data_IF_615001431390
#
_entry.id   IF_615001431390
#
_cell.length_a   1.000
_cell.length_b   1.000
_cell.length_c   1.000
_cell.angle_alpha   90.00
_cell.angle_beta   90.00
_cell.angle_gamma   90.00
#
_symmetry.space_group_name_H-M   'P 1'
#
loop_
_entity.id
_entity.type
_entity.pdbx_description
1 polymer ?
#
# COMPACT_ATOMS: atom_id res chain seq x y z
N UNK A 1 -19.65 -17.16 20.51
CA UNK A 1 -19.84 -15.86 19.71
C UNK A 1 -19.00 -14.79 20.52
N UNK A 2 -18.17 -14.86 21.03
CA UNK A 2 -17.39 -13.35 21.86
C UNK A 2 -16.13 -13.18 21.11
N UNK A 3 -15.63 -13.95 20.33
CA UNK A 3 -14.30 -13.44 19.61
C UNK A 3 -14.46 -12.49 18.58
N UNK A 4 -15.22 -12.72 17.84
CA UNK A 4 -15.54 -11.90 16.34
C UNK A 4 -15.83 -10.46 16.69
N UNK A 5 -16.44 -10.66 17.64
CA UNK A 5 -16.76 -9.01 18.08
C UNK A 5 -15.78 -8.17 18.34
N UNK A 6 -14.40 -9.03 18.74
CA UNK A 6 -13.15 -8.26 19.74
C UNK A 6 -12.03 -7.89 18.40
N UNK A 7 -12.18 -8.82 17.60
CA UNK A 7 -11.79 -8.13 15.99
C UNK A 7 -12.65 -7.16 15.48
N UNK A 8 -13.42 -6.91 15.17
CA UNK A 8 -13.90 -6.04 14.91
C UNK A 8 -14.04 -4.64 15.08
N UNK A 9 -13.54 -4.42 16.84
CA UNK A 9 -13.30 -3.34 16.90
C UNK A 9 -11.45 -2.61 16.50
N UNK A 10 -11.07 -4.13 16.51
CA UNK A 10 -9.19 -3.60 15.97
C UNK A 10 -9.34 -2.79 14.78
N UNK A 11 -10.09 -3.13 14.31
CA UNK A 11 -10.22 -2.27 12.60
C UNK A 11 -10.82 -1.40 12.33
N UNK A 12 -11.63 -0.67 13.08
CA UNK A 12 -12.93 0.51 13.07
C UNK A 12 -11.87 1.44 12.81
N UNK A 13 -11.93 1.97 11.82
CA UNK A 13 -11.22 3.17 11.30
C UNK A 13 -12.42 3.85 11.55
N UNK A 14 -12.31 5.30 12.14
CA UNK A 14 -13.30 6.13 12.43
C UNK A 14 -12.56 7.58 11.67
N UNK A 15 -13.72 8.40 10.79
CA UNK A 15 -13.71 9.77 10.18
C UNK A 15 -12.98 10.81 11.09
N UNK A 16 -12.03 11.14 11.02
CA UNK A 16 -11.02 12.46 11.49
C UNK A 16 -11.43 13.58 10.94
N UNK A 17 -10.99 14.69 11.22
CA UNK A 17 -10.75 16.16 10.91
C UNK A 17 -10.52 16.03 9.35
N UNK A 18 -11.56 17.14 8.99
CA UNK A 18 -11.28 17.66 7.57
C UNK A 18 -11.14 18.79 7.31
N UNK A 19 -10.02 19.19 6.65
CA UNK A 19 -9.68 20.27 6.01
C UNK A 19 -9.31 20.61 4.72
N UNK A 20 -10.30 21.91 4.37
CA UNK A 20 -10.97 22.36 3.14
C UNK A 20 -10.05 22.95 2.26
N UNK A 21 -8.46 23.10 2.67
CA UNK A 21 -7.76 23.52 2.00
C UNK A 21 -6.15 23.57 2.60
N UNK A 22 -5.32 23.51 2.08
CA UNK A 22 -3.87 23.41 2.59
C UNK A 22 -3.67 24.69 3.43
N UNK A 23 -4.03 25.98 2.95
CA UNK A 23 -4.00 26.99 4.13
C UNK A 23 -4.74 26.41 5.47
N UNK A 24 -5.75 26.21 5.16
CA UNK A 24 -6.28 25.71 6.55
C UNK A 24 -5.69 24.48 7.00
N UNK A 25 -5.13 23.75 6.83
CA UNK A 25 -3.87 22.91 7.45
C UNK A 25 -2.82 23.29 7.90
N UNK A 26 -2.01 24.55 6.86
CA UNK A 26 -0.96 24.71 7.40
C UNK A 26 -0.87 26.04 8.61
N UNK A 27 -2.40 26.77 8.75
CA UNK A 27 -3.27 27.70 10.17
C UNK A 27 -2.85 27.19 11.11
N UNK A 28 -3.41 25.60 11.66
CA UNK A 28 -3.36 25.14 12.70
C UNK A 28 -2.42 24.56 13.20
N UNK A 29 -0.84 24.50 12.36
CA UNK A 29 0.08 24.25 12.85
C UNK A 29 0.38 22.58 13.26
N UNK A 30 1.66 22.43 13.80
CA UNK A 30 2.02 21.12 14.10
C UNK A 30 1.08 20.34 15.40
N UNK A 31 0.07 21.03 15.81
CA UNK A 31 -0.41 20.30 16.72
C UNK A 31 -1.79 19.45 15.69
N UNK A 32 -2.15 20.15 14.70
CA UNK A 32 -2.80 19.66 13.44
C UNK A 32 -3.04 18.20 13.78
N UNK A 33 -1.80 17.62 13.34
CA UNK A 33 -1.89 16.50 13.32
C UNK A 33 -1.98 15.34 14.89
N UNK A 34 -1.66 15.98 15.95
CA UNK A 34 -2.00 15.21 17.05
C UNK A 34 -3.41 14.90 17.68
N UNK A 35 -4.78 15.38 16.64
CA UNK A 35 -6.19 14.36 16.18
C UNK A 35 -5.95 13.21 15.66
N UNK A 36 -4.73 13.06 14.70
CA UNK A 36 -4.85 12.30 13.92
C UNK A 36 -3.93 10.93 14.75
N UNK A 37 -4.99 10.28 15.55
CA UNK A 37 -4.56 9.29 16.71
C UNK A 37 -4.94 8.17 15.68
N UNK A 38 -4.40 6.51 16.27
CA UNK A 38 -4.86 5.18 16.61
C UNK A 38 -6.84 5.27 16.04
N UNK A 39 -6.79 4.74 14.72
CA UNK A 39 -7.91 4.56 13.92
C UNK A 39 -8.68 5.47 13.12
N UNK A 40 -7.73 6.80 13.09
CA UNK A 40 -8.28 8.14 12.87
C UNK A 40 -7.43 8.59 11.40
N UNK A 41 -9.11 8.45 10.44
CA UNK A 41 -8.10 8.98 9.43
C UNK A 41 -9.30 10.31 9.17
N UNK A 42 -7.60 11.01 9.40
CA UNK A 42 -8.01 12.57 8.33
C UNK A 42 -7.95 13.11 6.48
N UNK A 43 -8.85 13.91 6.67
CA UNK A 43 -8.61 14.48 5.25
C UNK A 43 -8.18 16.06 4.45
N UNK A 44 -7.11 16.29 3.73
CA UNK A 44 -6.96 17.42 3.53
C UNK A 44 -7.28 17.11 1.97
N UNK A 45 -8.16 18.55 1.58
CA UNK A 45 -8.69 18.96 0.33
C UNK A 45 -7.56 19.94 -0.22
N UNK A 46 -7.09 20.01 -1.38
CA UNK A 46 -6.46 20.76 -1.85
C UNK A 46 -6.45 20.58 -3.46
N UNK A 47 -6.09 22.05 -4.10
CA UNK A 47 -6.57 22.03 -6.07
C UNK A 47 -6.34 20.86 -6.37
N UNK A 48 -4.92 20.20 -5.80
CA UNK A 48 -4.75 18.68 -6.67
C UNK A 48 -5.47 17.83 -6.59
N UNK A 49 -6.33 17.73 -5.46
CA UNK A 49 -6.93 16.31 -5.08
C UNK A 49 -7.57 16.63 -3.84
N UNK A 50 -7.42 15.45 -3.16
CA UNK A 50 -7.91 15.13 -1.98
C UNK A 50 -6.93 13.93 -1.17
N UNK A 51 -6.15 14.01 -0.29
CA UNK A 51 -5.09 13.64 0.88
C UNK A 51 -5.78 12.59 2.00
N UNK A 52 -5.67 11.45 2.25
CA UNK A 52 -5.83 10.91 3.71
C UNK A 52 -4.64 10.99 4.33
N UNK A 53 -4.78 11.70 5.75
CA UNK A 53 -3.83 11.24 6.77
C UNK A 53 -4.44 10.03 7.72
N UNK A 54 -3.39 9.45 7.86
CA UNK A 54 -3.57 8.18 8.91
C UNK A 54 -1.94 8.30 9.46
N UNK A 55 -2.12 7.04 11.15
CA UNK A 55 -0.98 7.19 11.17
C UNK A 55 -0.29 6.13 10.47
N UNK A 56 1.01 6.02 10.95
CA UNK A 56 1.98 5.04 10.03
C UNK A 56 1.39 3.61 10.83
N UNK A 57 1.13 3.25 12.18
CA UNK A 57 0.83 1.72 12.84
C UNK A 57 -0.89 1.50 11.85
N UNK A 58 -1.51 2.55 11.79
CA UNK A 58 -3.11 2.11 11.45
C UNK A 58 -2.56 1.69 9.50
N UNK A 59 -1.46 2.57 8.65
CA UNK A 59 -1.31 2.43 7.63
C UNK A 59 -0.64 0.82 7.53
N UNK A 60 0.28 0.64 8.47
CA UNK A 60 1.15 -1.00 7.73
C UNK A 60 0.30 -2.13 8.34
N UNK A 61 -0.39 -1.77 9.40
CA UNK A 61 -1.63 -2.92 9.82
C UNK A 61 -2.92 -3.06 8.55
N UNK A 62 -3.24 -2.02 7.61
CA UNK A 62 -3.94 -1.95 6.37
C UNK A 62 -3.34 -2.89 5.44
N UNK A 63 -1.86 -2.33 5.32
CA UNK A 63 -1.09 -2.75 3.90
C UNK A 63 -0.91 -4.45 4.27
N UNK A 64 -0.35 -4.32 5.51
CA UNK A 64 0.17 -6.03 6.03
C UNK A 64 -1.10 -6.68 5.66
N UNK A 65 -2.27 -6.25 6.19
CA UNK A 65 -3.79 -6.86 5.57
C UNK A 65 -4.19 -6.69 4.23
N UNK A 66 -4.17 -6.10 3.62
CA UNK A 66 -4.64 -6.36 1.74
C UNK A 66 -3.33 -7.07 1.30
N UNK A 67 -2.18 -7.00 1.72
CA UNK A 67 -0.46 -8.45 1.21
C UNK A 67 -1.59 -9.56 1.81
N UNK A 68 -1.36 -9.97 2.67
CA UNK A 68 -2.42 -10.87 3.32
C UNK A 68 -3.62 -11.71 2.17
N UNK A 69 -4.32 -10.50 1.88
CA UNK A 69 -5.50 -11.43 1.03
C UNK A 69 -5.40 -11.09 -0.59
N UNK A 70 -4.24 -10.51 -0.91
CA UNK A 70 -3.37 -10.77 -2.47
C UNK A 70 -2.27 -11.91 -2.46
N UNK A 71 -2.03 -12.18 -0.90
CA UNK A 71 -1.61 -13.77 -0.87
C UNK A 71 -2.26 -14.72 -0.62
N UNK A 72 -3.64 -14.62 -0.27
CA UNK A 72 -4.45 -15.77 -0.45
C UNK A 72 -5.51 -15.97 -1.53
N UNK A 73 -5.36 -14.96 -2.44
CA UNK A 73 -6.09 -14.92 -3.84
C UNK A 73 -5.29 -15.57 -4.63
N UNK A 74 -3.93 -15.00 -4.55
CA UNK A 74 -2.74 -15.86 -5.19
C UNK A 74 -2.91 -17.60 -4.89
N UNK A 75 -3.04 -17.73 -3.64
CA UNK A 75 -3.04 -19.67 -3.42
C UNK A 75 -4.23 -20.19 -3.80
N UNK A 76 -5.17 -19.33 -3.80
CA UNK A 76 -6.41 -19.75 -4.01
C UNK A 76 -6.45 -20.38 -5.69
N UNK A 77 -6.12 -19.03 -6.37
CA UNK A 77 -5.57 -19.47 -7.63
C UNK A 77 -4.79 -20.98 -7.89
N UNK A 78 -4.05 -21.10 -6.91
CA UNK A 78 -3.12 -22.00 -7.65
C UNK A 78 -4.33 -23.32 -7.00
N UNK A 79 -4.77 -23.49 -6.20
CA UNK A 79 -5.73 -24.57 -5.73
C UNK A 79 -6.46 -24.79 -6.48
N UNK A 80 -7.25 -24.03 -7.25
CA UNK A 80 -8.23 -24.41 -8.10
C UNK A 80 -7.54 -24.64 -9.42
N UNK A 81 -6.02 -24.38 -10.20
CA UNK A 81 -5.84 -25.11 -11.06
C UNK A 81 -5.54 -26.36 -10.57
N UNK A 82 -5.05 -26.91 -9.38
CA UNK A 82 -4.49 -27.89 -9.16
C UNK A 82 -5.92 -28.97 -9.40
N UNK A 83 -6.53 -28.40 -8.96
CA UNK A 83 -8.38 -29.28 -8.93
C UNK A 83 -8.41 -29.34 -10.15
N UNK A 84 -8.69 -28.31 -10.95
CA UNK A 84 -8.69 -29.01 -12.33
C UNK A 84 -7.81 -29.46 -13.10
N UNK A 85 -6.72 -29.38 -12.93
CA UNK A 85 -5.29 -30.68 -13.55
C UNK A 85 -6.27 -32.03 -12.96
N UNK A 86 -5.87 -32.32 -12.04
CA UNK A 86 -6.61 -34.10 -11.04
C UNK A 86 -7.82 -34.17 -11.88
N UNK A 87 -9.03 -32.96 -11.75
CA UNK A 87 -10.15 -33.39 -12.63
C UNK A 87 -10.07 -34.25 -14.02
N UNK A 88 -9.43 -33.73 -14.88
CA UNK A 88 -9.17 -33.49 -16.32
C UNK A 88 -7.85 -35.08 -16.25
N UNK A 89 -6.63 -35.31 -15.09
CA UNK A 89 -6.05 -36.35 -14.97
C UNK A 89 -6.12 -36.69 -13.76
N UNK A 90 -6.66 -37.72 -13.05
CA UNK A 90 -7.09 -38.25 -11.84
C UNK A 90 -6.08 -39.40 -11.68
N UNK A 91 -4.27 -38.93 -11.45
CA UNK A 91 -3.60 -39.57 -11.70
C UNK A 91 -3.25 -39.19 -10.08
N UNK A 92 -1.79 -40.63 -9.79
CA UNK A 92 -1.61 -40.23 -8.51
C UNK A 92 -0.60 -38.58 -8.08
N UNK A 93 -0.11 -38.44 -9.44
CA UNK A 93 0.77 -37.19 -9.78
C UNK A 93 -0.05 -35.96 -9.35
N UNK A 94 -1.18 -35.95 -10.09
CA UNK A 94 -1.98 -34.47 -9.92
C UNK A 94 -2.55 -34.35 -8.75
N UNK A 95 -2.80 -35.52 -8.18
CA UNK A 95 -3.73 -35.52 -6.89
C UNK A 95 -2.56 -35.26 -5.70
N UNK A 96 -1.16 -35.90 -6.16
CA UNK A 96 -0.01 -34.99 -4.82
C UNK A 96 0.17 -33.53 -4.98
N UNK A 97 -0.02 -33.12 -6.60
CA UNK A 97 0.14 -31.66 -6.58
C UNK A 97 -1.08 -30.74 -6.06
N UNK A 98 -2.46 -30.98 -5.78
CA UNK A 98 -2.90 -30.79 -4.91
C UNK A 98 -2.92 -30.90 -3.17
N UNK A 99 -2.69 -31.86 -3.29
CA UNK A 99 -2.10 -31.61 -1.67
C UNK A 99 -1.07 -30.58 -1.08
N UNK A 100 -0.29 -30.99 -2.11
CA UNK A 100 0.88 -30.07 -1.55
C UNK A 100 0.71 -28.52 -2.16
N UNK A 101 -0.21 -27.91 -3.12
CA UNK A 101 -0.89 -26.95 -3.16
C UNK A 101 -1.62 -26.43 -2.12
N UNK A 102 -2.40 -27.47 -1.62
CA UNK A 102 -3.13 -26.87 -0.33
C UNK A 102 -2.50 -26.51 0.65
N UNK A 103 -0.90 -27.45 1.00
CA UNK A 103 -0.43 -27.58 2.48
C UNK A 103 0.74 -26.27 2.37
N UNK A 104 0.57 -25.69 1.28
CA UNK A 104 1.48 -24.55 0.71
C UNK A 104 0.52 -22.80 1.28
N UNK A 105 -0.49 -23.29 1.14
CA UNK A 105 -1.75 -22.61 1.77
C UNK A 105 -1.52 -22.14 3.43
N UNK A 106 -1.92 -23.46 3.75
CA UNK A 106 -1.66 -23.62 5.56
C UNK A 106 -0.21 -23.01 5.91
N UNK A 107 0.84 -22.71 5.30
CA UNK A 107 1.64 -22.51 5.97
C UNK A 107 2.62 -20.64 5.60
N UNK A 108 1.38 -19.90 4.85
CA UNK A 108 1.94 -19.07 4.09
C UNK A 108 2.07 -18.37 5.29
N UNK A 109 3.60 -17.62 5.38
CA UNK A 109 4.30 -17.11 6.67
C UNK A 109 3.72 -15.84 6.79
N UNK A 110 2.70 -15.06 7.87
CA UNK A 110 2.44 -13.73 7.68
C UNK A 110 3.65 -13.10 7.70
N UNK A 111 3.22 -11.58 7.28
CA UNK A 111 4.03 -10.97 6.45
C UNK A 111 4.87 -10.44 7.81
N UNK A 112 6.33 -9.77 7.96
CA UNK A 112 6.56 -9.33 8.97
C UNK A 112 5.84 -7.77 9.30
N UNK A 113 4.93 -7.52 10.33
CA UNK A 113 4.43 -6.41 10.71
C UNK A 113 5.45 -5.66 11.27
N UNK A 114 5.64 -5.13 11.17
CA UNK A 114 6.96 -3.95 12.01
C UNK A 114 6.32 -3.62 13.66
N UNK A 115 6.56 -4.39 14.56
CA UNK A 115 6.19 -3.79 15.80
C UNK A 115 6.68 -2.68 16.26
N UNK A 116 7.45 -2.27 15.65
CA UNK A 116 8.21 -0.62 16.65
C UNK A 116 8.49 0.01 14.95
N UNK A 117 8.17 1.37 14.82
CA UNK A 117 8.97 2.50 14.16
C UNK A 117 9.46 3.37 15.23
N UNK A 118 10.48 3.99 14.48
CA UNK A 118 11.15 5.54 15.33
C UNK A 118 9.40 6.42 15.52
N UNK A 119 9.88 7.21 16.38
CA UNK A 119 9.00 8.15 16.22
C UNK A 119 9.21 9.12 15.00
N UNK A 120 8.39 9.48 14.17
CA UNK A 120 8.63 10.72 13.02
C UNK A 120 8.67 12.12 13.86
N UNK A 121 10.00 12.27 14.22
CA UNK A 121 10.20 13.81 14.50
C UNK A 121 9.71 14.72 14.18
N UNK A 122 9.61 16.18 14.17
CA UNK A 122 8.96 16.82 12.61
C UNK A 122 10.86 17.12 12.49
N UNK A 123 10.87 16.57 11.26
CA UNK A 123 12.37 17.68 10.71
C UNK A 123 12.72 18.61 11.16
N UNK A 124 13.50 19.20 11.67
CA UNK A 124 14.04 20.20 12.10
C UNK A 124 14.64 20.92 10.59
N UNK A 125 13.64 22.18 10.72
CA UNK A 125 14.18 23.03 9.41
C UNK A 125 15.42 23.58 9.42
N UNK A 126 16.08 22.42 9.40
CA UNK A 126 17.41 22.87 9.05
C UNK A 126 17.91 22.65 7.24
N UNK A 127 16.61 23.25 6.93
CA UNK A 127 16.76 23.46 5.23
C UNK A 127 17.29 24.86 4.76
N UNK A 128 18.30 24.94 4.16
CA UNK A 128 18.50 26.13 3.53
C UNK A 128 17.72 27.02 3.13
N UNK A 129 17.23 28.34 3.34
CA UNK A 129 16.27 28.74 3.00
C UNK A 129 15.94 29.43 1.41
N UNK A 130 16.52 28.15 0.82
CA UNK A 130 16.27 28.01 -0.47
C UNK A 130 15.92 27.02 -1.12
N UNK A 131 15.84 26.08 -0.38
CA UNK A 131 13.84 25.13 -0.57
C UNK A 131 12.96 26.05 -1.13
N UNK A 132 12.71 26.43 -1.71
CA UNK A 132 11.25 27.12 -2.75
C UNK A 132 10.56 25.26 -3.02
N UNK A 133 9.44 24.87 -2.44
CA UNK A 133 9.16 24.08 -2.86
C UNK A 133 8.49 24.41 -4.22
N UNK A 134 8.65 23.44 -5.69
CA UNK A 134 8.31 23.38 -6.90
C UNK A 134 6.53 23.10 -6.91
N UNK A 135 5.82 23.89 -6.81
CA UNK A 135 4.13 23.84 -6.90
C UNK A 135 4.05 23.41 -8.45
N UNK A 136 5.00 23.98 -9.47
CA UNK A 136 4.49 23.80 -10.55
C UNK A 136 5.63 22.52 -11.74
N UNK A 137 4.19 21.73 -11.61
CA UNK A 137 4.57 20.80 -12.46
C UNK A 137 5.63 20.69 -13.61
N UNK A 138 5.57 21.39 -14.34
CA UNK A 138 6.27 21.65 -15.32
C UNK A 138 7.89 21.46 -15.35
N UNK A 139 7.57 22.37 -14.05
CA UNK A 139 9.64 22.26 -13.35
C UNK A 139 9.84 21.08 -12.83
N UNK A 140 9.14 19.81 -12.74
CA UNK A 140 9.38 18.87 -12.35
C UNK A 140 10.29 17.51 -13.42
N UNK A 141 11.39 17.72 -13.50
CA UNK A 141 12.36 16.87 -14.81
C UNK A 141 11.48 15.69 -15.14
N UNK A 142 10.29 15.35 -15.61
CA UNK A 142 10.38 14.17 -16.49
C UNK A 142 10.99 13.11 -16.82
N UNK A 143 11.24 11.39 -15.99
CA UNK A 143 12.43 10.35 -16.76
C UNK A 143 12.04 10.48 -18.35
N UNK A 144 12.95 11.26 -18.95
CA UNK A 144 12.90 11.04 -20.31
C UNK A 144 12.35 9.86 -20.55
N UNK A 145 11.21 10.06 -22.04
CA UNK A 145 10.80 8.58 -22.33
C UNK A 145 12.32 7.97 -22.97
N UNK A 146 12.57 7.03 -22.91
CA UNK A 146 13.34 6.05 -23.45
C UNK A 146 14.10 6.50 -25.14
N UNK A 147 14.90 6.95 -25.64
CA UNK A 147 15.32 7.34 -26.33
C UNK A 147 14.88 6.35 -27.65
N UNK A 148 14.09 6.23 -28.40
CA UNK A 148 14.05 5.48 -29.67
C UNK A 148 15.04 4.82 -30.36
N UNK A 149 15.48 3.45 -30.04
CA UNK A 149 16.66 2.65 -30.87
C UNK A 149 16.69 3.34 -32.07
N UNK A 150 17.85 3.84 -32.65
CA UNK A 150 18.55 4.11 -34.11
C UNK A 150 17.69 2.99 -34.78
N UNK A 151 16.88 3.39 -35.94
CA UNK A 151 16.90 2.45 -36.91
C UNK A 151 17.96 2.37 -37.44
N UNK A 152 18.90 1.33 -38.24
CA UNK A 152 20.08 1.29 -39.12
C UNK A 152 19.18 1.47 -40.57
N UNK A 153 19.51 2.37 -40.99
CA UNK A 153 19.71 2.89 -42.54
C UNK A 153 20.66 3.05 -42.92
N UNK A 154 21.53 2.33 -43.90
CA UNK A 154 20.75 1.37 -45.04
C UNK A 154 22.46 0.84 -45.58
N UNK A 155 22.25 0.57 -47.39
CA UNK A 155 23.30 0.44 -48.16
C UNK A 155 23.81 -1.58 -48.42
N UNK A 156 23.32 -1.55 -49.26
CA UNK A 156 23.31 -1.51 -50.83
C UNK A 156 23.36 -2.87 -51.80
N UNK A 157 22.13 -3.37 -52.59
CA UNK A 157 22.90 -3.66 -53.96
C UNK A 157 21.52 -3.58 -54.32
#
# INVERSE_FOLDING_TARGET
MTIAKKKEREFSLRVGQTWKSFEQFRLEGAKTLSAVKERVIATLHTKSGQYRIIEEHDFQTLYGLARDVDRLRGGLQVVVLAVRAAQKHPDETHLKLLAEAVAMLGNLPELPVRDAFDALEPETSDGDDEDEVILDLDRIPRPLRSPKLPQPNGQED
#
